data_IF_962518822799
#
_entry.id   IF_962518822799
#
_cell.length_a   1.000
_cell.length_b   1.000
_cell.length_c   1.000
_cell.angle_alpha   90.00
_cell.angle_beta   90.00
_cell.angle_gamma   90.00
#
_symmetry.space_group_name_H-M   'P 1'
#
loop_
_entity.id
_entity.type
_entity.pdbx_description
1 polymer ?
#
# COMPACT_ATOMS: atom_id res chain seq x y z
N UNK A 1 18.64 18.24 13.66
CA UNK A 1 19.25 19.16 13.74
C UNK A 1 19.94 19.93 15.27
N UNK A 2 20.88 19.56 15.27
CA UNK A 2 22.01 19.68 16.15
C UNK A 2 23.44 20.45 16.10
N UNK A 3 24.03 21.66 16.87
CA UNK A 3 24.83 22.38 16.25
C UNK A 3 26.23 21.67 16.62
N UNK A 4 27.00 22.25 15.47
CA UNK A 4 28.49 21.79 15.66
C UNK A 4 29.57 22.62 16.67
N UNK A 5 30.16 21.98 16.57
CA UNK A 5 31.59 22.30 17.73
C UNK A 5 32.95 22.42 16.74
N UNK A 6 33.80 23.35 16.50
CA UNK A 6 34.72 23.29 15.73
C UNK A 6 35.83 23.44 17.10
N UNK A 7 36.91 22.52 16.30
CA UNK A 7 38.49 22.71 17.62
C UNK A 7 39.47 22.64 16.02
N UNK A 8 39.96 23.38 16.43
CA UNK A 8 41.41 23.63 15.76
C UNK A 8 42.35 23.09 16.41
N UNK A 9 43.22 21.49 16.15
CA UNK A 9 44.63 21.51 16.45
C UNK A 9 45.65 21.35 15.10
N UNK A 10 46.29 22.09 15.05
CA UNK A 10 47.04 22.43 14.45
C UNK A 10 48.20 21.53 14.59
N UNK A 11 48.69 20.68 13.71
CA UNK A 11 49.91 19.38 14.32
C UNK A 11 50.86 18.53 12.94
N UNK A 12 51.64 19.39 12.57
CA UNK A 12 52.55 18.60 11.68
C UNK A 12 52.15 18.24 10.38
N UNK A 13 50.55 18.12 9.67
CA UNK A 13 50.73 17.37 8.81
C UNK A 13 50.26 18.26 7.37
N UNK A 14 50.72 19.81 7.26
CA UNK A 14 50.94 20.32 6.24
C UNK A 14 52.20 20.63 5.42
N UNK A 15 53.40 19.54 5.34
CA UNK A 15 54.47 20.23 4.69
C UNK A 15 54.50 19.82 3.06
N UNK A 16 54.53 20.76 2.41
CA UNK A 16 54.45 20.54 0.49
C UNK A 16 55.89 19.64 0.43
N UNK A 17 55.72 18.91 -0.60
CA UNK A 17 56.75 18.10 -1.02
C UNK A 17 57.43 18.43 -1.88
N UNK A 18 58.04 19.72 -1.61
CA UNK A 18 59.49 20.08 -1.87
C UNK A 18 60.43 20.48 -0.70
N UNK A 19 60.55 20.14 0.27
CA UNK A 19 61.64 19.94 1.57
C UNK A 19 62.91 19.45 0.84
N UNK A 20 62.81 18.31 -0.09
CA UNK A 20 64.26 17.82 -0.04
C UNK A 20 65.51 18.13 -0.54
N UNK A 21 65.41 19.67 -0.78
CA UNK A 21 66.49 20.59 -1.21
C UNK A 21 67.47 21.26 -0.05
N UNK A 22 66.67 21.35 1.03
CA UNK A 22 67.33 21.98 1.99
C UNK A 22 67.94 21.03 3.03
N UNK A 23 68.94 20.08 2.55
CA UNK A 23 69.36 19.70 3.70
C UNK A 23 71.27 18.38 2.61
N UNK A 24 71.24 19.40 2.05
CA UNK A 24 72.94 19.38 1.67
C UNK A 24 73.46 20.70 2.13
N UNK A 25 74.16 20.90 3.12
CA UNK A 25 75.15 21.90 3.39
C UNK A 25 75.84 21.46 4.88
N UNK A 26 76.92 20.42 4.29
CA UNK A 26 77.84 20.17 5.43
C UNK A 26 78.99 19.96 4.52
N UNK A 27 80.36 19.84 4.67
CA UNK A 27 81.33 19.50 3.80
C UNK A 27 81.58 19.67 2.37
N UNK A 28 82.11 20.61 2.03
CA UNK A 28 82.53 20.65 0.26
C UNK A 28 81.87 20.56 -0.83
N UNK A 29 82.25 21.11 -2.32
CA UNK A 29 82.60 21.91 -2.60
C UNK A 29 82.25 22.61 -3.52
N UNK A 30 82.01 24.18 -4.66
CA UNK A 30 82.66 24.90 -4.17
C UNK A 30 81.84 26.70 -4.47
N UNK A 31 82.53 27.62 -4.74
CA UNK A 31 82.05 28.12 -6.23
C UNK A 31 81.43 29.79 -6.48
N UNK A 32 82.01 30.92 -5.99
CA UNK A 32 81.61 31.75 -6.38
C UNK A 32 82.28 33.04 -5.57
N UNK A 33 83.35 33.94 -6.51
CA UNK A 33 83.32 35.12 -7.50
C UNK A 33 82.34 36.18 -6.37
N UNK A 34 82.78 37.46 -6.28
CA UNK A 34 83.91 38.20 -6.90
C UNK A 34 84.47 39.18 -6.26
N UNK A 35 85.55 39.82 -6.26
CA UNK A 35 85.65 40.82 -5.47
C UNK A 35 87.45 41.28 -6.02
N UNK A 36 87.79 42.44 -6.50
CA UNK A 36 89.04 43.42 -6.50
C UNK A 36 90.46 42.50 -6.80
N UNK A 37 91.25 42.38 -7.65
CA UNK A 37 92.44 42.75 -8.06
C UNK A 37 93.72 42.23 -7.44
N UNK A 38 94.92 42.18 -7.94
CA UNK A 38 96.17 42.37 -7.36
C UNK A 38 96.63 41.36 -6.49
N UNK A 39 97.51 40.18 -7.00
CA UNK A 39 98.21 39.30 -6.09
C UNK A 39 98.63 38.33 -7.27
N UNK A 40 99.49 37.97 -9.08
CA UNK A 40 100.25 38.21 -8.90
C UNK A 40 101.14 36.49 -8.72
N UNK A 41 100.99 36.08 -9.47
CA UNK A 41 101.86 35.11 -10.21
C UNK A 41 103.07 34.70 -9.53
N UNK A 42 102.97 33.85 -8.73
CA UNK A 42 103.67 32.50 -7.87
C UNK A 42 102.47 31.17 -7.38
N UNK A 43 103.09 30.23 -7.28
CA UNK A 43 104.25 29.71 -7.63
C UNK A 43 104.26 28.67 -8.97
N UNK A 44 104.66 28.49 -10.00
CA UNK A 44 105.10 27.63 -11.06
C UNK A 44 106.30 27.90 -11.96
N UNK A 45 107.25 27.95 -10.89
CA UNK A 45 108.98 27.90 -11.82
C UNK A 45 109.59 27.69 -10.32
N UNK A 46 109.86 26.68 -9.59
CA UNK A 46 110.40 26.21 -8.42
C UNK A 46 111.48 24.90 -8.44
N UNK A 47 111.60 24.00 -9.09
CA UNK A 47 112.15 22.72 -9.22
C UNK A 47 113.61 23.03 -10.39
N UNK A 48 113.66 24.03 -11.36
CA UNK A 48 114.10 24.11 -12.34
C UNK A 48 115.58 25.15 -12.05
N UNK A 49 115.63 26.66 -11.27
CA UNK A 49 116.38 27.35 -11.60
C UNK A 49 117.43 27.02 -10.28
N UNK A 50 117.49 26.49 -9.50
CA UNK A 50 118.05 26.19 -8.45
C UNK A 50 119.62 25.57 -8.94
N UNK A 51 119.91 24.91 -10.18
CA UNK A 51 120.77 24.52 -10.94
C UNK A 51 121.60 25.32 -11.78
N UNK A 52 121.38 26.94 -11.50
CA UNK A 52 122.03 27.86 -12.24
C UNK A 52 122.79 28.78 -11.08
N UNK A 53 123.24 28.95 -9.75
CA UNK A 53 123.76 29.67 -8.94
C UNK A 53 124.74 29.00 -8.32
N UNK A 54 125.66 28.12 -8.57
CA UNK A 54 126.99 27.75 -7.57
C UNK A 54 128.21 27.50 -9.15
N UNK A 55 128.46 28.45 -9.38
CA UNK A 55 129.60 28.37 -10.53
C UNK A 55 130.77 29.36 -10.09
N UNK A 56 132.14 29.31 -10.31
CA UNK A 56 133.30 30.10 -9.72
C UNK A 56 133.25 30.53 -8.78
N UNK A 57 133.96 29.53 -7.74
CA UNK A 57 134.99 29.75 -7.36
C UNK A 57 136.26 28.70 -7.80
N UNK A 58 136.85 29.46 -8.79
CA UNK A 58 138.40 27.81 -9.37
C UNK A 58 139.55 28.28 -8.71
N UNK A 59 140.12 27.55 -7.95
CA UNK A 59 141.41 27.03 -7.19
C UNK A 59 141.86 26.05 -7.41
N UNK A 60 142.39 25.40 -8.27
CA UNK A 60 143.44 24.15 -8.19
C UNK A 60 143.14 23.15 -7.46
N UNK A 61 142.76 22.28 -8.01
CA UNK A 61 144.28 21.02 -7.92
C UNK A 61 143.97 19.93 -9.13
N UNK A 62 144.67 20.16 -10.41
CA UNK A 62 145.49 19.51 -11.31
C UNK A 62 144.53 17.90 -11.57
N UNK A 63 144.40 17.23 -12.68
CA UNK A 63 143.55 16.01 -13.11
C UNK A 63 144.73 15.01 -12.74
N UNK A 64 144.99 14.09 -12.23
CA UNK A 64 146.48 13.39 -12.20
C UNK A 64 145.99 12.31 -11.22
N UNK A 65 145.97 10.87 -10.98
CA UNK A 65 146.71 10.00 -10.34
C UNK A 65 145.65 9.82 -9.09
N UNK A 66 144.09 9.93 -9.17
CA UNK A 66 143.32 9.17 -8.84
C UNK A 66 143.09 8.21 -9.49
N UNK A 67 143.81 6.55 -8.87
CA UNK A 67 143.82 5.80 -9.37
C UNK A 67 142.34 5.12 -10.01
N UNK A 68 142.50 4.26 -11.29
CA UNK A 68 141.19 3.46 -11.77
C UNK A 68 140.94 2.71 -10.72
N UNK A 69 141.55 1.63 -9.47
CA UNK A 69 140.97 1.15 -8.19
C UNK A 69 140.19 2.48 -7.24
N UNK A 70 140.57 3.52 -7.08
CA UNK A 70 139.84 4.42 -6.34
C UNK A 70 138.37 4.62 -7.26
N UNK A 71 138.50 5.00 -8.06
CA UNK A 71 136.93 5.22 -9.09
C UNK A 71 136.05 4.05 -9.32
N UNK A 72 137.00 2.49 -9.33
CA UNK A 72 136.25 1.10 -8.90
C UNK A 72 135.61 1.07 -7.66
N UNK A 73 136.54 1.67 -7.21
CA UNK A 73 135.51 1.25 -5.48
C UNK A 73 135.06 2.54 -5.11
N UNK A 74 135.01 3.50 -5.49
CA UNK A 74 133.89 4.31 -5.39
C UNK A 74 132.28 4.20 -6.24
N UNK A 75 132.85 3.48 -7.30
CA UNK A 75 131.70 2.64 -8.39
C UNK A 75 130.86 1.49 -7.83
N UNK A 76 131.59 0.90 -7.14
CA UNK A 76 131.07 -0.50 -6.81
C UNK A 76 130.22 0.13 -5.11
N UNK A 77 130.67 0.88 -4.61
CA UNK A 77 130.51 1.15 -3.18
C UNK A 77 129.12 2.43 -3.61
N UNK A 78 128.70 2.61 -5.04
CA UNK A 78 127.62 3.31 -5.10
C UNK A 78 126.62 2.07 -5.58
N UNK A 79 126.99 1.36 -6.28
CA UNK A 79 125.95 0.09 -7.05
C UNK A 79 125.75 -0.69 -5.53
N UNK A 80 126.77 -1.08 -4.80
CA UNK A 80 125.73 -1.64 -3.28
C UNK A 80 125.12 -1.11 -2.44
N UNK A 81 125.04 0.17 -2.63
CA UNK A 81 124.17 1.29 -1.78
C UNK A 81 122.70 0.99 -2.76
N UNK A 82 122.92 1.64 -4.33
CA UNK A 82 121.70 1.49 -5.68
C UNK A 82 121.05 -0.45 -5.08
N UNK A 83 121.98 -1.15 -5.01
CA UNK A 83 121.92 -2.53 -4.67
C UNK A 83 121.29 -2.91 -3.19
N UNK A 84 121.36 -1.88 -2.45
CA UNK A 84 120.45 -1.58 -0.73
C UNK A 84 119.76 -0.76 -1.14
N UNK A 85 119.21 0.20 -1.45
CA UNK A 85 117.73 0.69 -1.92
C UNK A 85 117.41 0.23 -2.81
N UNK A 86 117.60 -0.88 -3.93
CA UNK A 86 116.60 -1.45 -4.64
C UNK A 86 115.80 -2.66 -3.89
N UNK A 87 116.68 -3.34 -2.49
CA UNK A 87 116.46 -4.52 -1.75
C UNK A 87 115.14 -3.92 -0.49
N UNK A 88 115.33 -2.80 -0.33
CA UNK A 88 114.06 -2.37 0.93
C UNK A 88 113.14 -1.28 -0.11
N UNK A 89 113.57 -1.08 -1.20
CA UNK A 89 112.15 -0.99 -2.16
C UNK A 89 111.28 -1.75 -2.42
N UNK A 90 112.20 -3.63 -3.05
CA UNK A 90 111.31 -4.48 -3.40
C UNK A 90 110.93 -4.93 -2.11
N UNK A 91 111.22 -4.60 -0.65
CA UNK A 91 110.55 -5.06 0.34
C UNK A 91 109.18 -4.08 0.93
N UNK A 92 109.34 -2.65 0.52
CA UNK A 92 107.78 -2.00 0.66
C UNK A 92 107.29 -2.64 -0.46
N UNK A 93 107.63 -2.90 -1.39
CA UNK A 93 106.66 -3.02 -2.70
C UNK A 93 105.69 -4.14 -2.33
N UNK A 94 106.80 -5.43 -1.63
CA UNK A 94 105.88 -6.44 -1.34
C UNK A 94 105.34 -6.28 -0.10
N UNK A 95 105.46 -5.44 0.81
CA UNK A 95 104.58 -4.97 2.19
C UNK A 95 103.41 -4.34 1.43
N UNK A 96 103.33 -3.54 0.88
CA UNK A 96 102.24 -2.55 0.32
C UNK A 96 101.38 -3.36 -0.74
N UNK A 97 101.89 -4.48 -1.78
CA UNK A 97 101.22 -5.50 -2.30
C UNK A 97 100.43 -6.52 -1.42
N UNK A 98 100.83 -7.00 0.04
CA UNK A 98 99.93 -7.74 1.12
C UNK A 98 98.87 -6.89 1.72
N UNK A 99 99.37 -5.51 1.95
CA UNK A 99 98.31 -4.77 2.33
C UNK A 99 97.09 -4.32 1.58
N UNK A 100 97.68 -4.46 0.05
CA UNK A 100 96.41 -4.19 -0.86
C UNK A 100 95.52 -5.86 -1.17
N UNK A 101 96.18 -6.51 -1.29
CA UNK A 101 95.91 -7.86 -1.17
C UNK A 101 94.96 -8.16 -0.13
N UNK A 102 95.33 -7.76 0.81
CA UNK A 102 94.27 -8.06 2.18
C UNK A 102 93.07 -6.99 2.45
N UNK A 103 93.52 -5.87 1.81
CA UNK A 103 92.37 -4.54 1.47
C UNK A 103 91.43 -4.60 0.74
N UNK A 104 91.52 -5.49 -0.15
CA UNK A 104 90.86 -6.52 -1.27
C UNK A 104 90.24 -7.50 -1.01
N UNK A 105 90.95 -8.05 0.20
CA UNK A 105 89.99 -9.37 0.93
C UNK A 105 88.74 -9.01 1.12
N UNK A 106 89.29 -7.67 2.69
CA UNK A 106 88.53 -7.49 3.69
C UNK A 106 87.05 -6.31 3.12
N UNK A 107 87.24 -5.92 1.75
CA UNK A 107 86.21 -5.34 0.65
C UNK A 107 85.42 -6.07 0.63
N UNK A 108 85.64 -7.52 -0.19
CA UNK A 108 85.09 -8.84 -0.65
C UNK A 108 83.88 -9.11 0.38
N UNK A 109 84.77 -9.62 1.22
CA UNK A 109 84.22 -10.00 2.83
C UNK A 109 82.85 -9.11 3.54
N UNK A 110 83.27 -7.67 3.50
CA UNK A 110 82.13 -6.59 3.82
C UNK A 110 81.32 -6.63 2.92
N UNK A 111 81.53 -6.47 1.33
CA UNK A 111 80.64 -6.69 0.25
C UNK A 111 79.45 -8.06 0.54
N UNK A 112 80.33 -9.38 0.75
CA UNK A 112 79.00 -10.33 1.33
C UNK A 112 78.44 -10.24 1.87
N UNK A 113 78.96 -9.84 3.32
CA UNK A 113 78.23 -9.99 4.55
C UNK A 113 76.93 -8.23 4.26
N UNK A 114 77.70 -7.51 3.57
CA UNK A 114 76.50 -6.56 3.40
C UNK A 114 75.02 -6.77 2.44
N UNK A 115 75.58 -7.98 1.50
CA UNK A 115 74.40 -8.44 0.60
C UNK A 115 73.79 -9.26 1.24
N UNK A 116 74.17 -10.28 1.88
CA UNK A 116 73.40 -11.62 3.11
C UNK A 116 72.54 -10.43 3.97
N UNK A 117 73.26 -9.88 5.04
CA UNK A 117 72.58 -8.59 5.90
C UNK A 117 71.19 -7.83 4.62
N UNK A 118 71.60 -7.70 3.65
CA UNK A 118 70.59 -7.01 2.93
C UNK A 118 69.36 -7.75 2.48
N UNK A 119 69.90 -8.73 1.93
CA UNK A 119 68.57 -10.16 1.73
C UNK A 119 67.71 -10.28 2.90
N UNK A 120 68.98 -10.54 4.05
CA UNK A 120 68.03 -11.23 5.14
C UNK A 120 67.06 -10.20 6.07
N UNK A 121 67.39 -8.73 5.87
CA UNK A 121 66.56 -7.73 5.73
C UNK A 121 64.83 -7.26 4.98
N UNK A 122 65.61 -7.71 4.11
CA UNK A 122 64.40 -7.82 2.91
C UNK A 122 63.26 -9.02 2.92
N UNK A 123 64.15 -10.08 3.18
CA UNK A 123 62.98 -11.39 3.39
C UNK A 123 62.49 -11.42 4.76
N UNK A 124 62.81 -10.48 5.70
CA UNK A 124 62.48 -10.42 7.03
C UNK A 124 60.61 -9.35 6.89
N UNK A 125 61.42 -8.51 6.22
CA UNK A 125 60.01 -7.44 5.65
C UNK A 125 58.78 -7.72 4.71
N UNK A 126 58.92 -8.95 4.08
CA UNK A 126 58.30 -9.61 3.28
C UNK A 126 57.61 -10.37 4.27
N UNK A 127 58.35 -11.09 5.08
CA UNK A 127 57.44 -12.10 6.18
C UNK A 127 56.58 -10.96 6.77
N UNK A 128 56.85 -10.21 7.38
CA UNK A 128 56.38 -8.98 8.39
C UNK A 128 54.92 -8.68 7.66
N UNK A 129 55.20 -8.31 5.92
CA UNK A 129 53.99 -7.75 5.30
C UNK A 129 52.77 -9.13 4.80
N UNK A 130 53.35 -10.07 4.58
CA UNK A 130 52.30 -11.25 4.40
C UNK A 130 51.72 -11.37 5.90
N UNK A 131 52.10 -12.02 7.12
CA UNK A 131 51.88 -11.76 8.14
C UNK A 131 50.65 -10.73 8.51
N UNK A 132 51.06 -9.51 8.17
CA UNK A 132 49.78 -8.64 8.02
C UNK A 132 49.19 -8.14 7.44
N UNK A 133 49.24 -8.88 5.97
CA UNK A 133 48.11 -8.77 5.41
C UNK A 133 47.14 -10.00 5.42
N UNK A 134 47.39 -11.63 5.88
CA UNK A 134 46.67 -12.42 6.30
C UNK A 134 45.93 -11.71 7.54
N UNK A 135 46.73 -11.26 8.86
CA UNK A 135 45.99 -10.90 9.89
C UNK A 135 44.59 -9.68 9.49
N UNK A 136 45.03 -8.94 8.58
CA UNK A 136 43.82 -8.07 8.09
C UNK A 136 42.69 -8.55 7.51
N UNK A 137 43.41 -9.65 6.24
CA UNK A 137 42.48 -10.72 5.44
C UNK A 137 41.75 -11.55 6.88
N UNK A 138 42.12 -12.06 7.36
CA UNK A 138 41.45 -12.82 8.60
C UNK A 138 40.70 -12.06 9.20
N UNK A 139 40.62 -9.95 9.50
CA UNK A 139 39.86 -9.63 10.04
C UNK A 139 38.61 -8.72 9.55
N UNK A 140 39.11 -8.88 7.96
CA UNK A 140 37.63 -8.39 7.46
C UNK A 140 36.80 -9.59 7.05
N UNK A 141 37.47 -10.89 6.82
CA UNK A 141 36.25 -11.97 6.66
C UNK A 141 35.58 -12.84 7.94
N UNK A 142 35.99 -11.99 9.38
CA UNK A 142 35.18 -12.16 10.54
C UNK A 142 34.28 -11.18 10.66
N UNK A 143 34.42 -9.82 9.89
CA UNK A 143 33.74 -8.64 10.42
C UNK A 143 32.72 -8.62 9.50
N UNK A 144 32.95 -9.61 7.96
CA UNK A 144 31.95 -10.01 7.09
C UNK A 144 31.25 -11.16 7.29
N UNK A 145 31.50 -12.00 8.44
CA UNK A 145 30.57 -13.15 8.78
C UNK A 145 29.94 -12.76 9.77
N UNK A 146 30.15 -11.96 11.00
CA UNK A 146 29.18 -11.28 11.55
C UNK A 146 28.01 -10.21 11.21
N UNK A 147 28.29 -9.34 10.25
CA UNK A 147 27.76 -8.42 9.42
C UNK A 147 26.57 -9.21 8.60
N UNK A 148 26.85 -10.46 7.86
CA UNK A 148 26.20 -10.94 6.93
C UNK A 148 25.45 -12.21 8.24
N UNK A 149 26.05 -12.44 8.61
CA UNK A 149 25.09 -13.41 10.04
C UNK A 149 23.82 -11.98 10.99
N UNK A 150 24.15 -10.81 11.08
CA UNK A 150 23.21 -9.94 11.65
C UNK A 150 22.46 -9.44 10.07
N UNK A 151 22.65 -9.51 9.35
CA UNK A 151 21.92 -9.04 7.94
C UNK A 151 20.43 -10.57 7.94
N UNK A 152 21.15 -11.85 7.99
CA UNK A 152 20.25 -12.86 8.09
C UNK A 152 19.35 -12.85 9.28
N UNK A 153 19.95 -12.45 10.31
CA UNK A 153 19.18 -12.41 11.85
C UNK A 153 17.97 -11.38 11.36
N UNK A 154 18.45 -10.65 10.48
CA UNK A 154 17.33 -9.30 10.70
C UNK A 154 16.15 -9.49 9.30
N UNK A 155 16.85 -10.17 8.19
CA UNK A 155 15.84 -10.97 7.33
C UNK A 155 14.33 -12.33 7.83
N UNK A 156 15.31 -12.86 8.87
CA UNK A 156 14.47 -14.18 9.59
C UNK A 156 13.52 -13.46 10.43
N UNK A 157 13.81 -12.70 11.56
CA UNK A 157 12.92 -11.24 12.46
C UNK A 157 11.57 -10.79 11.41
N UNK A 158 12.02 -10.20 10.49
CA UNK A 158 11.37 -9.67 9.30
C UNK A 158 10.16 -10.75 8.67
N UNK A 159 10.92 -11.35 8.39
CA UNK A 159 10.12 -13.03 7.11
C UNK A 159 9.01 -13.35 8.81
N UNK A 160 9.34 -13.90 10.26
CA UNK A 160 8.75 -14.08 11.32
C UNK A 160 7.23 -13.40 11.25
N UNK A 161 7.89 -11.77 11.31
CA UNK A 161 7.00 -10.76 11.73
C UNK A 161 5.52 -10.74 10.01
N UNK A 162 6.10 -11.22 9.14
CA UNK A 162 5.34 -11.09 8.08
C UNK A 162 4.55 -11.95 8.10
N UNK A 163 4.97 -13.74 8.53
CA UNK A 163 4.49 -15.32 8.22
C UNK A 163 3.39 -15.28 9.49
N UNK A 164 3.63 -14.13 10.79
CA UNK A 164 2.64 -14.09 11.94
C UNK A 164 1.34 -13.01 11.28
N UNK A 165 1.96 -12.07 11.13
CA UNK A 165 0.61 -11.49 10.65
C UNK A 165 -0.14 -12.03 9.12
N UNK A 166 0.63 -12.84 8.23
CA UNK A 166 -0.20 -13.14 7.11
C UNK A 166 -1.00 -14.27 7.69
N UNK A 167 -0.71 -15.30 9.01
CA UNK A 167 -1.64 -15.66 9.66
C UNK A 167 -2.39 -15.32 10.07
N UNK A 168 -2.52 -14.26 11.02
CA UNK A 168 -3.65 -13.99 11.43
C UNK A 168 -4.50 -13.16 10.47
N UNK A 169 -4.34 -12.51 9.71
CA UNK A 169 -5.26 -11.86 8.68
C UNK A 169 -6.31 -13.05 8.01
N UNK A 170 -4.83 -14.16 8.25
CA UNK A 170 -5.86 -15.59 7.44
C UNK A 170 -7.31 -15.88 8.44
N UNK A 171 -6.55 -15.84 9.64
CA UNK A 171 -8.09 -16.25 10.69
C UNK A 171 -8.87 -15.21 11.24
N UNK A 172 -8.40 -14.22 11.01
CA UNK A 172 -9.88 -12.83 10.72
C UNK A 172 -10.43 -13.01 9.36
N UNK A 173 -10.10 -13.62 8.35
CA UNK A 173 -10.79 -13.42 6.71
C UNK A 173 -12.09 -14.91 7.01
N UNK A 174 -11.06 -15.86 7.58
CA UNK A 174 -12.09 -17.55 7.97
C UNK A 174 -13.09 -17.10 9.22
N UNK A 175 -12.76 -16.22 10.03
CA UNK A 175 -13.52 -15.78 10.59
C UNK A 175 -14.93 -14.86 10.44
N UNK A 176 -14.71 -14.06 9.63
CA UNK A 176 -15.65 -13.01 8.88
C UNK A 176 -16.33 -14.00 7.85
N UNK A 177 -15.74 -15.07 7.31
CA UNK A 177 -16.57 -15.82 6.58
C UNK A 177 -17.50 -16.70 6.77
N UNK A 178 -17.34 -17.37 7.92
CA UNK A 178 -18.25 -18.33 9.15
C UNK A 178 -19.03 -17.36 9.23
N UNK A 179 -18.84 -16.48 10.14
CA UNK A 179 -19.97 -15.07 10.42
C UNK A 179 -20.85 -14.53 9.11
N UNK A 180 -19.95 -14.72 7.91
CA UNK A 180 -20.81 -14.37 6.55
C UNK A 180 -21.83 -15.83 6.63
N UNK A 181 -21.41 -17.10 6.61
CA UNK A 181 -22.49 -17.77 5.99
C UNK A 181 -23.32 -18.32 7.10
N UNK A 182 -23.59 -18.31 8.71
CA UNK A 182 -24.18 -17.79 9.37
C UNK A 182 -25.55 -17.18 9.74
N UNK A 183 -24.94 -16.09 8.76
CA UNK A 183 -25.81 -14.48 8.51
C UNK A 183 -26.60 -15.18 6.95
N UNK A 184 -26.45 -15.43 6.18
CA UNK A 184 -26.68 -16.65 5.08
C UNK A 184 -27.60 -17.44 5.45
N UNK A 185 -27.48 -18.19 6.54
CA UNK A 185 -28.30 -19.75 7.17
C UNK A 185 -29.39 -18.70 7.63
N UNK A 186 -29.11 -18.15 8.77
CA UNK A 186 -30.21 -17.21 9.19
C UNK A 186 -31.26 -16.86 8.26
N UNK A 187 -30.83 -16.18 7.23
CA UNK A 187 -31.62 -15.25 6.77
C UNK A 187 -32.66 -16.56 5.27
N UNK A 188 -31.99 -17.25 5.14
CA UNK A 188 -32.85 -18.55 4.09
C UNK A 188 -33.67 -19.04 5.76
N UNK A 189 -33.72 -19.57 6.96
CA UNK A 189 -34.33 -19.54 7.64
C UNK A 189 -35.82 -19.19 7.75
N UNK A 190 -35.51 -17.73 8.08
CA UNK A 190 -36.19 -16.51 8.11
C UNK A 190 -36.99 -16.12 7.30
N UNK A 191 -36.43 -16.78 5.59
CA UNK A 191 -36.95 -16.66 4.15
C UNK A 191 -38.24 -17.57 4.39
N UNK A 192 -37.75 -18.85 4.91
CA UNK A 192 -38.82 -20.09 4.94
C UNK A 192 -39.83 -19.33 5.91
N UNK A 193 -39.65 -19.20 7.39
CA UNK A 193 -40.74 -19.00 8.00
C UNK A 193 -41.66 -18.08 7.45
N UNK A 194 -41.28 -17.02 7.22
CA UNK A 194 -41.71 -15.82 6.34
C UNK A 194 -42.92 -16.28 5.81
N UNK A 195 -42.24 -17.34 4.84
CA UNK A 195 -42.95 -17.96 3.62
C UNK A 195 -44.45 -18.85 4.47
N UNK A 196 -43.96 -19.64 5.22
CA UNK A 196 -44.86 -20.50 5.80
C UNK A 196 -46.12 -19.74 6.52
N UNK A 197 -45.62 -18.47 7.05
CA UNK A 197 -46.34 -18.11 7.63
C UNK A 197 -47.64 -16.65 6.76
N UNK A 198 -47.03 -16.55 5.64
CA UNK A 198 -47.54 -15.85 4.27
C UNK A 198 -48.54 -17.25 3.78
N UNK A 199 -48.09 -18.38 3.70
CA UNK A 199 -49.18 -19.94 3.07
C UNK A 199 -50.61 -19.63 4.23
N UNK A 200 -50.42 -19.64 5.39
CA UNK A 200 -50.82 -19.73 6.40
C UNK A 200 -51.81 -18.40 6.29
N UNK A 201 -51.54 -17.29 6.45
CA UNK A 201 -52.70 -16.17 6.39
C UNK A 201 -53.36 -15.95 4.48
N UNK A 202 -52.89 -16.67 4.19
CA UNK A 202 -53.54 -16.82 2.74
C UNK A 202 -54.50 -17.69 2.82
N UNK A 203 -54.35 -18.85 3.63
CA UNK A 203 -55.56 -20.16 3.55
C UNK A 203 -56.48 -19.47 4.34
N UNK A 204 -56.23 -18.54 6.11
CA UNK A 204 -56.60 -18.20 6.57
C UNK A 204 -58.09 -17.13 6.48
N UNK A 205 -57.59 -16.05 4.75
CA UNK A 205 -57.98 -15.27 4.33
C UNK A 205 -58.90 -15.90 3.80
N UNK A 206 -58.76 -16.86 2.70
CA UNK A 206 -59.65 -17.84 1.84
C UNK A 206 -60.68 -18.40 2.77
N UNK A 207 -60.51 -18.61 4.02
CA UNK A 207 -61.43 -20.15 4.77
C UNK A 207 -62.38 -18.42 5.43
N UNK A 208 -61.48 -17.61 5.37
CA UNK A 208 -62.70 -16.20 5.77
C UNK A 208 -63.67 -15.79 4.85
N UNK A 209 -63.18 -15.43 3.57
CA UNK A 209 -63.95 -15.16 2.93
C UNK A 209 -64.53 -16.21 2.40
N UNK A 210 -64.56 -17.73 2.31
CA UNK A 210 -65.42 -19.04 2.29
C UNK A 210 -66.68 -18.85 2.80
N UNK A 211 -66.70 -18.37 4.17
CA UNK A 211 -67.24 -18.24 5.58
C UNK A 211 -68.11 -16.92 5.35
N UNK A 212 -67.74 -15.87 4.74
CA UNK A 212 -68.65 -14.76 4.69
C UNK A 212 -69.12 -14.72 3.11
N UNK A 213 -68.37 -15.46 2.14
CA UNK A 213 -69.60 -15.97 1.08
C UNK A 213 -71.13 -16.75 1.43
N UNK A 214 -70.64 -18.13 2.32
CA UNK A 214 -71.54 -18.74 3.01
C UNK A 214 -72.51 -17.98 3.35
N UNK A 215 -72.16 -17.10 4.40
CA UNK A 215 -73.34 -16.14 4.88
C UNK A 215 -73.42 -15.41 3.93
N UNK A 216 -73.44 -14.79 3.11
CA UNK A 216 -74.03 -13.60 2.12
C UNK A 216 -75.10 -14.60 1.63
N UNK A 217 -74.80 -15.76 0.68
CA UNK A 217 -75.78 -16.66 0.34
C UNK A 217 -76.96 -17.11 1.03
N UNK A 218 -76.62 -17.49 1.96
CA UNK A 218 -77.65 -17.69 3.39
C UNK A 218 -78.74 -16.52 3.41
N UNK A 219 -78.20 -15.38 3.44
CA UNK A 219 -78.61 -13.68 3.80
C UNK A 219 -79.66 -13.86 2.71
N UNK A 220 -78.80 -14.75 1.30
CA UNK A 220 -79.94 -13.64 0.24
C UNK A 220 -80.72 -15.14 -0.54
N UNK A 221 -80.86 -16.06 0.12
CA UNK A 221 -81.61 -17.05 0.28
C UNK A 221 -83.26 -16.80 1.20
N UNK A 222 -82.92 -16.28 2.13
CA UNK A 222 -83.80 -15.74 3.12
C UNK A 222 -84.80 -14.65 2.40
N UNK A 223 -84.28 -13.51 1.83
CA UNK A 223 -84.36 -12.47 1.06
C UNK A 223 -84.75 -13.03 0.22
N UNK A 224 -84.97 -14.01 -0.54
CA UNK A 224 -85.66 -14.44 -1.67
C UNK A 224 -86.95 -15.56 -1.04
N UNK A 225 -86.18 -16.21 0.08
CA UNK A 225 -87.86 -16.59 0.81
C UNK A 225 -88.99 -15.80 1.16
N UNK A 226 -88.54 -14.68 1.94
CA UNK A 226 -89.40 -13.78 2.60
C UNK A 226 -89.79 -12.86 1.42
N UNK A 227 -89.15 -12.41 -0.06
CA UNK A 227 -89.63 -12.26 -1.02
C UNK A 227 -91.13 -12.85 -1.86
N UNK A 228 -90.80 -14.30 -1.45
CA UNK A 228 -91.99 -15.14 -1.90
C UNK A 228 -93.29 -15.18 -1.27
N UNK A 229 -92.36 -15.19 0.19
CA UNK A 229 -93.98 -14.97 1.05
C UNK A 229 -94.65 -13.65 1.31
N UNK A 230 -93.89 -12.30 0.90
CA UNK A 230 -94.35 -11.19 0.75
C UNK A 230 -95.03 -11.17 -1.20
N UNK A 231 -94.95 -11.62 -1.86
CA UNK A 231 -95.44 -12.13 -3.02
C UNK A 231 -97.27 -12.90 -2.85
N UNK A 232 -96.86 -14.55 -2.47
CA UNK A 232 -97.77 -14.98 -2.39
C UNK A 232 -98.77 -14.59 -1.30
N UNK A 233 -98.38 -13.44 -0.23
CA UNK A 233 -99.08 -12.97 0.17
C UNK A 233 -100.01 -11.89 -0.79
N UNK A 234 -99.29 -11.20 -1.43
CA UNK A 234 -99.83 -9.96 -2.23
C UNK A 234 -100.98 -10.55 -3.04
N UNK A 235 -100.57 -12.06 -3.79
CA UNK A 235 -101.53 -12.55 -4.60
C UNK A 235 -102.53 -13.02 -3.99
N UNK A 236 -102.46 -14.05 -2.73
CA UNK A 236 -104.03 -13.75 -1.95
C UNK A 236 -104.73 -12.63 -1.72
N UNK A 237 -104.06 -11.88 -1.46
CA UNK A 237 -104.57 -9.94 -1.17
C UNK A 237 -105.46 -9.80 -2.50
N UNK A 238 -104.74 -9.77 -3.51
CA UNK A 238 -105.53 -9.57 -4.81
C UNK A 238 -106.75 -10.59 -5.19
N UNK A 239 -106.37 -11.88 -4.74
CA UNK A 239 -107.21 -12.91 -5.43
C UNK A 239 -108.87 -12.83 -4.31
N UNK A 240 -108.23 -12.37 -2.91
CA UNK A 240 -109.57 -12.24 -2.04
C UNK A 240 -110.08 -11.05 -2.54
N UNK A 241 -109.43 -9.72 -2.40
CA UNK A 241 -110.11 -8.30 -3.82
C UNK A 241 -110.78 -8.95 -4.52
N UNK A 242 -110.45 -9.50 -5.57
CA UNK A 242 -111.51 -10.23 -6.71
C UNK A 242 -112.18 -11.06 -6.27
N UNK A 243 -112.19 -12.10 -5.25
CA UNK A 243 -113.87 -12.59 -4.52
C UNK A 243 -114.72 -11.85 -4.13
N UNK A 244 -113.79 -10.93 -3.36
CA UNK A 244 -114.76 -9.90 -2.94
C UNK A 244 -115.86 -8.94 -3.71
N UNK A 245 -114.61 -8.44 -5.10
CA UNK A 245 -115.21 -7.85 -6.09
C UNK A 245 -116.41 -8.72 -6.83
N UNK A 246 -115.48 -9.87 -7.43
CA UNK A 246 -117.11 -10.85 -7.95
C UNK A 246 -118.29 -11.17 -6.98
N UNK A 247 -118.66 -10.94 -6.10
CA UNK A 247 -119.30 -11.17 -4.58
C UNK A 247 -119.94 -10.09 -4.80
N UNK A 248 -119.35 -8.72 -4.34
CA UNK A 248 -120.32 -7.53 -5.00
C UNK A 248 -120.59 -7.07 -6.07
N UNK A 249 -120.22 -7.70 -6.82
CA UNK A 249 -120.65 -8.18 -8.47
C UNK A 249 -122.23 -8.61 -8.68
N UNK A 250 -121.76 -10.11 -7.90
CA UNK A 250 -123.32 -10.89 -7.55
C UNK A 250 -124.50 -10.49 -7.12
N UNK A 251 -123.92 -9.51 -5.87
CA UNK A 251 -124.64 -8.93 -5.20
C UNK A 251 -125.74 -7.86 -5.56
N UNK A 252 -124.66 -6.70 -6.50
CA UNK A 252 -125.40 -5.83 -7.07
C UNK A 252 -126.33 -6.59 -8.67
N UNK A 253 -125.63 -7.91 -8.87
CA UNK A 253 -126.68 -8.21 -10.16
C UNK A 253 -128.09 -9.02 -9.56
N UNK A 254 -128.05 -9.46 -8.31
CA UNK A 254 -129.45 -10.16 -7.16
C UNK A 254 -130.08 -8.50 -7.00
N UNK A 255 -129.56 -7.90 -6.78
CA UNK A 255 -130.14 -6.11 -6.29
C UNK A 255 -130.82 -5.50 -7.64
N UNK A 256 -130.34 -5.70 -8.79
CA UNK A 256 -130.56 -5.80 -10.11
C UNK A 256 -131.70 -6.75 -10.75
N UNK A 257 -131.55 -7.67 -9.77
CA UNK A 257 -133.07 -8.94 -10.31
C UNK A 257 -133.98 -8.48 -9.75
N UNK A 258 -134.40 -8.24 -8.30
CA UNK A 258 -135.58 -7.61 -7.58
C UNK A 258 -136.79 -7.03 -8.90
N UNK A 259 -137.58 -7.42 -9.27
CA UNK A 259 -138.40 -6.78 -10.18
C UNK A 259 -139.33 -5.43 -9.51
N UNK A 260 -138.97 -4.27 -10.14
CA UNK A 260 -139.37 -3.36 -9.78
C UNK A 260 -140.48 -2.48 -9.01
N UNK A 261 -141.50 -3.54 -8.55
CA UNK A 261 -142.99 -3.15 -8.21
C UNK A 261 -142.96 -2.80 -6.16
N UNK A 262 -141.63 -3.21 -5.73
CA UNK A 262 -141.72 -2.54 -4.41
C UNK A 262 -140.94 -1.60 -3.87
N UNK A 263 -140.31 -1.23 -4.61
CA UNK A 263 -139.45 0.18 -4.41
C UNK A 263 -140.31 1.83 -3.86
N UNK A 264 -141.10 1.69 -4.79
CA UNK A 264 -141.98 2.94 -4.86
C UNK A 264 -142.16 2.99 -3.31
N UNK A 265 -142.72 1.73 -2.17
CA UNK A 265 -143.13 2.08 -1.07
C UNK A 265 -142.07 2.97 -0.48
N UNK A 266 -141.07 2.78 -0.80
CA UNK A 266 -139.83 3.47 0.26
C UNK A 266 -139.61 4.55 0.02
N UNK A 267 -139.62 4.98 -0.89
CA UNK A 267 -139.34 6.88 -1.24
C UNK A 267 -140.00 7.56 -0.03
N UNK A 268 -139.74 9.20 -0.30
CA UNK A 268 -140.12 10.02 0.76
C UNK A 268 -141.23 10.21 -0.41
N UNK A 269 -142.28 11.02 0.63
CA UNK A 269 -143.57 11.60 -0.38
C UNK A 269 -143.32 12.92 -0.97
N UNK A 270 -141.44 13.83 -0.74
CA UNK A 270 -141.60 14.33 -1.60
C UNK A 270 -141.00 14.10 -2.82
N UNK A 271 -140.09 13.06 -3.06
CA UNK A 271 -139.95 12.40 -4.33
C UNK A 271 -140.80 11.79 -5.04
N UNK A 272 -142.11 10.99 -4.31
CA UNK A 272 -143.21 10.24 -4.90
C UNK A 272 -144.27 11.60 -5.62
N UNK A 273 -144.13 12.93 -4.99
CA UNK A 273 -143.94 14.24 -5.49
C UNK A 273 -143.59 14.69 -6.88
N UNK A 274 -142.26 14.75 -6.68
CA UNK A 274 -141.80 14.50 -7.60
C UNK A 274 -141.53 13.97 -9.37
N UNK A 275 -141.67 12.58 -8.82
CA UNK A 275 -141.85 11.54 -9.10
C UNK A 275 -143.07 11.26 -10.25
N UNK A 276 -144.29 12.22 -9.36
CA UNK A 276 -145.66 12.04 -9.79
C UNK A 276 -145.97 13.64 -11.00
N UNK A 277 -145.17 14.63 -10.63
CA UNK A 277 -145.17 15.62 -11.85
C UNK A 277 -144.75 15.27 -12.37
N UNK A 278 -143.15 14.61 -12.72
CA UNK A 278 -142.79 14.20 -14.16
C UNK A 278 -143.27 12.69 -14.84
N UNK A 279 -144.23 12.56 -14.36
CA UNK A 279 -145.06 11.68 -14.96
C UNK A 279 -146.52 12.31 -15.51
N UNK A 280 -146.60 13.34 -15.47
CA UNK A 280 -147.76 14.46 -15.67
C UNK A 280 -149.28 13.75 -14.89
N UNK A 281 -148.91 13.59 -13.32
CA UNK A 281 -149.98 12.72 -12.65
C UNK A 281 -150.49 14.55 -12.43
N UNK A 282 -151.89 15.03 -12.61
CA UNK A 282 -152.75 16.19 -12.34
C UNK A 282 -152.90 16.56 -10.81
N UNK A 283 -153.20 17.16 -10.33
CA UNK A 283 -153.89 17.25 -8.36
C UNK A 283 -152.70 16.05 -7.77
N UNK A 284 -151.99 16.22 -7.36
CA UNK A 284 -150.74 15.82 -6.42
C UNK A 284 -150.96 16.09 -5.26
N UNK A 285 -151.43 17.80 -5.18
CA UNK A 285 -150.74 18.41 -3.83
C UNK A 285 -151.37 17.75 -2.77
N UNK A 286 -152.86 17.25 -2.57
CA UNK A 286 -153.67 16.90 -1.80
C UNK A 286 -153.36 15.21 -1.75
N UNK A 287 -152.82 14.73 -2.56
CA UNK A 287 -152.44 13.24 -2.54
C UNK A 287 -151.88 12.52 -0.94
N UNK A 288 -152.36 11.58 -0.49
CA UNK A 288 -151.07 11.39 0.38
C UNK A 288 -150.48 9.83 -0.10
N UNK A 289 -149.05 9.42 1.10
CA UNK A 289 -148.33 8.64 -0.19
C UNK A 289 -148.39 7.08 -0.19
N UNK A 290 -149.60 6.53 0.05
CA UNK A 290 -150.22 5.50 -0.66
C UNK A 290 -150.63 5.74 -1.96
N UNK A 291 -151.74 6.98 -2.18
CA UNK A 291 -152.06 7.55 -3.22
C UNK A 291 -151.57 7.91 -4.10
N UNK A 292 -150.32 8.45 -3.70
CA UNK A 292 -149.05 8.70 -4.78
C UNK A 292 -148.39 7.24 -5.28
N UNK A 293 -148.13 6.43 -4.46
CA UNK A 293 -147.45 5.28 -5.03
C UNK A 293 -148.36 4.54 -6.05
N UNK A 294 -149.80 4.35 -5.78
CA UNK A 294 -150.87 3.86 -6.41
C UNK A 294 -151.43 4.61 -7.81
N UNK A 295 -151.38 5.88 -7.76
CA UNK A 295 -151.26 6.97 -8.87
C UNK A 295 -150.28 6.71 -9.84
N UNK A 296 -148.52 6.53 -9.92
CA UNK A 296 -147.50 6.50 -10.37
C UNK A 296 -147.75 5.28 -10.69
N UNK A 297 -148.03 4.01 -10.21
CA UNK A 297 -147.98 2.82 -10.62
C UNK A 297 -149.40 2.60 -11.89
N UNK A 298 -150.42 3.40 -11.56
CA UNK A 298 -151.33 3.98 -12.72
C UNK A 298 -151.22 4.41 -14.32
N UNK A 299 -150.08 5.67 -13.90
CA UNK A 299 -149.60 6.11 -14.99
C UNK A 299 -148.30 5.26 -15.82
N UNK A 300 -147.30 4.44 -14.61
CA UNK A 300 -146.51 3.86 -15.56
C UNK A 300 -146.97 2.93 -15.84
N UNK A 301 -148.19 2.28 -16.14
CA UNK A 301 -149.09 0.92 -16.72
C UNK A 301 -149.79 1.56 -17.77
N UNK A 302 -150.08 2.82 -18.32
CA UNK A 302 -150.42 3.37 -19.51
C UNK A 302 -149.76 4.30 -20.05
N UNK A 303 -148.08 4.05 -19.97
CA UNK A 303 -146.84 4.60 -20.77
C UNK A 303 -146.08 3.54 -21.01
N UNK A 304 -146.53 2.17 -20.69
CA UNK A 304 -145.58 1.14 -21.40
C UNK A 304 -146.99 0.15 -21.80
#
# INVERSE_FOLDING_TARGET
>A
MWRASKRVVGGLKDLPRNTAWLVSKAVNVDGAQEGATHAASQSKNGVVDQVRRATAVVADKVPGIDSVETRLTRAHAAVERARAEERDALAHAQEAKQRADEASAAEKDGRERLRAAQKEAHDYVEQRVREARRRADEQVEAERREADGEAQARLEDVRGDVEREVEKRRADADEAARNAQQRIDAAHAAMSEARQLADEATEAADEAARKAREEADRLVAKAEEQAGEADATRQRATEARDAVTRSAARAVRAEQQEPATTNLSRRTKAELLDMAASLGVSDTSNKNKSQLVNAIRRSSRSRA
#
